data_IF_246404589894
#
_entry.id   IF_246404589894
#
_cell.length_a   1.000
_cell.length_b   1.000
_cell.length_c   1.000
_cell.angle_alpha   90.00
_cell.angle_beta   90.00
_cell.angle_gamma   90.00
#
_symmetry.space_group_name_H-M   'P 1'
#
loop_
_entity.id
_entity.type
_entity.pdbx_description
1 polymer ?
#
# COMPACT_ATOMS: atom_id res chain seq x y z
N UNK A 1 0.99 -10.03 -11.47
CA UNK A 1 2.18 -9.14 -12.02
C UNK A 1 3.26 -9.68 -10.38
N UNK A 2 4.62 -10.38 -10.58
CA UNK A 2 5.53 -10.60 -9.34
C UNK A 2 6.38 -9.66 -9.14
N UNK A 3 6.20 -9.14 -7.99
CA UNK A 3 6.92 -7.76 -7.36
C UNK A 3 8.52 -7.81 -7.54
N UNK A 4 9.00 -6.82 -8.27
CA UNK A 4 10.06 -6.83 -8.74
C UNK A 4 11.13 -7.18 -8.12
N UNK A 5 11.47 -7.01 -6.93
CA UNK A 5 12.35 -8.19 -5.92
C UNK A 5 11.36 -8.85 -5.09
N UNK A 6 11.95 -10.14 -5.03
CA UNK A 6 10.65 -11.14 -4.16
C UNK A 6 11.02 -10.87 -2.85
N UNK A 7 12.49 -10.70 -2.21
CA UNK A 7 12.73 -9.91 -0.61
C UNK A 7 12.25 -8.46 0.23
N UNK A 8 11.34 -8.71 0.92
CA UNK A 8 10.61 -7.84 1.22
C UNK A 8 11.35 -6.89 1.75
N UNK A 9 12.49 -7.01 2.30
CA UNK A 9 13.33 -5.92 3.08
C UNK A 9 14.16 -5.26 2.21
N UNK A 10 14.76 -6.10 1.03
CA UNK A 10 15.31 -5.04 -0.41
C UNK A 10 13.73 -4.11 -1.20
N UNK A 11 12.66 -4.67 -1.16
CA UNK A 11 11.54 -4.04 -1.61
C UNK A 11 11.88 -2.57 -1.17
N UNK A 12 11.64 -2.61 0.33
CA UNK A 12 11.58 -2.06 1.09
C UNK A 12 12.69 -0.89 1.50
N UNK A 13 13.98 -1.21 1.24
CA UNK A 13 15.04 -0.21 0.58
C UNK A 13 14.54 0.14 -0.68
N UNK A 14 14.23 -0.48 -1.86
CA UNK A 14 14.14 -0.15 -3.22
C UNK A 14 12.98 1.34 -3.57
N UNK A 15 12.01 1.29 -2.40
CA UNK A 15 10.84 2.44 -2.27
C UNK A 15 11.97 3.70 -1.76
N UNK A 16 12.63 3.70 -1.32
CA UNK A 16 14.30 5.09 -1.19
C UNK A 16 14.96 4.98 -2.25
N UNK A 17 15.47 5.95 -2.40
CA UNK A 17 17.36 6.02 -3.18
C UNK A 17 17.97 5.88 -2.66
N UNK A 18 18.23 5.54 -1.59
CA UNK A 18 19.43 4.76 -0.77
C UNK A 18 20.09 3.28 -1.56
N UNK A 19 21.24 3.71 -1.21
CA UNK A 19 22.08 2.38 -1.57
C UNK A 19 22.34 1.51 -0.40
N UNK A 20 22.69 0.53 -0.60
CA UNK A 20 22.75 -0.63 0.23
C UNK A 20 23.84 -0.55 1.46
N UNK A 21 25.22 0.59 1.47
CA UNK A 21 26.14 1.00 2.37
C UNK A 21 25.44 2.14 2.37
N UNK A 22 24.39 3.40 2.18
CA UNK A 22 23.57 4.59 2.96
C UNK A 22 22.80 3.72 3.96
N UNK A 23 21.98 2.84 3.44
CA UNK A 23 20.79 2.33 3.87
C UNK A 23 21.52 1.48 5.44
N UNK A 24 22.94 0.86 5.51
CA UNK A 24 23.68 -0.02 6.24
C UNK A 24 23.95 0.92 7.33
N UNK A 25 24.34 2.23 6.81
CA UNK A 25 24.99 3.63 7.87
C UNK A 25 23.91 3.79 8.72
N UNK A 26 22.48 4.31 8.04
CA UNK A 26 21.55 4.53 8.74
C UNK A 26 20.74 3.75 9.55
N UNK A 27 20.57 1.97 9.31
CA UNK A 27 20.34 1.36 9.89
C UNK A 27 21.55 0.88 11.48
N UNK A 28 22.62 1.39 11.41
CA UNK A 28 23.96 0.93 12.37
C UNK A 28 24.23 -0.96 12.08
N UNK A 29 24.49 -0.80 10.85
CA UNK A 29 24.68 -2.33 10.67
C UNK A 29 25.28 -2.12 9.40
N UNK A 30 26.27 -3.97 9.53
CA UNK A 30 27.28 -2.98 8.25
C UNK A 30 26.47 -3.69 7.13
N UNK A 31 27.17 -3.00 5.85
CA UNK A 31 26.64 -3.81 4.45
C UNK A 31 26.62 -5.04 4.10
N UNK A 32 27.77 -5.37 4.77
CA UNK A 32 27.01 -7.69 4.56
C UNK A 32 26.00 -7.88 5.21
N UNK A 33 25.82 -7.45 6.26
CA UNK A 33 24.88 -8.00 6.98
C UNK A 33 23.76 -7.84 6.34
N UNK A 34 23.63 -6.26 5.90
CA UNK A 34 22.19 -6.05 4.90
C UNK A 34 21.91 -6.47 4.17
N UNK A 35 23.24 -6.94 3.23
CA UNK A 35 23.35 -7.78 1.26
C UNK A 35 22.31 -8.93 1.92
N UNK A 36 23.26 -9.55 3.64
CA UNK A 36 22.13 -11.20 4.00
C UNK A 36 20.78 -11.02 4.23
N UNK A 37 20.73 -9.94 4.71
CA UNK A 37 19.03 -9.70 5.02
C UNK A 37 18.02 -9.79 3.89
N UNK A 38 18.60 -9.00 3.03
CA UNK A 38 18.72 -8.36 1.57
C UNK A 38 18.38 -9.96 0.42
N UNK A 39 19.78 -10.76 0.45
CA UNK A 39 19.33 -12.08 0.11
C UNK A 39 18.50 -13.58 0.46
N UNK A 40 17.60 -13.13 1.56
CA UNK A 40 17.17 -13.80 2.26
C UNK A 40 18.12 -15.09 3.19
N UNK A 41 18.95 -15.02 2.86
CA UNK A 41 20.41 -15.84 3.83
C UNK A 41 20.77 -15.50 5.45
N UNK A 42 19.89 -14.47 6.04
CA UNK A 42 19.57 -14.31 7.66
C UNK A 42 18.11 -12.91 7.37
N UNK A 43 17.05 -13.80 8.88
CA UNK A 43 16.50 -12.58 9.15
C UNK A 43 16.36 -11.44 9.72
N UNK A 44 16.01 -10.70 9.46
CA UNK A 44 16.97 -9.58 10.60
C UNK A 44 16.01 -9.69 12.16
N UNK A 45 16.79 -9.05 13.39
CA UNK A 45 15.81 -8.86 14.11
C UNK A 45 14.38 -7.92 14.67
N UNK A 46 13.90 -8.38 15.24
CA UNK A 46 12.43 -7.74 15.28
C UNK A 46 13.16 -5.59 15.37
N UNK A 47 13.79 -5.50 16.25
CA UNK A 47 14.72 -4.15 16.41
C UNK A 47 15.04 -3.49 14.68
N UNK A 48 16.02 -4.37 14.17
CA UNK A 48 16.40 -4.14 12.92
C UNK A 48 15.31 -3.80 12.45
N UNK A 49 14.08 -4.50 11.98
CA UNK A 49 12.74 -4.15 11.04
C UNK A 49 11.86 -3.00 11.74
N UNK A 50 12.15 -2.66 12.91
CA UNK A 50 11.92 -1.57 13.74
C UNK A 50 12.49 0.08 13.13
N UNK A 51 13.75 -0.08 12.85
CA UNK A 51 14.71 0.65 12.23
C UNK A 51 14.14 0.65 10.69
N UNK A 52 14.46 -0.23 10.30
CA UNK A 52 14.10 -0.52 8.54
C UNK A 52 12.67 0.20 8.29
N UNK A 53 11.51 0.06 9.43
CA UNK A 53 10.43 0.88 8.89
C UNK A 53 10.31 2.57 9.00
N UNK A 54 10.99 2.83 9.77
CA UNK A 54 11.55 4.33 10.30
C UNK A 54 12.18 4.87 9.16
N UNK A 55 12.94 4.21 9.02
CA UNK A 55 14.25 4.90 8.09
C UNK A 55 13.80 4.76 6.45
N UNK A 56 13.48 4.01 6.21
CA UNK A 56 12.82 3.39 4.91
C UNK A 56 11.39 3.93 4.88
N UNK A 57 10.49 4.54 5.59
CA UNK A 57 8.99 5.11 5.70
C UNK A 57 8.13 4.24 5.39
N UNK A 58 8.23 3.29 5.77
CA UNK A 58 7.03 2.17 5.39
C UNK A 58 7.12 1.12 6.40
N UNK A 59 5.84 1.18 6.56
CA UNK A 59 4.77 0.19 7.94
C UNK A 59 4.81 -0.83 7.38
N UNK A 60 4.55 -0.92 6.09
CA UNK A 60 4.26 -2.55 5.26
C UNK A 60 4.78 -3.57 5.89
N UNK A 61 6.37 -3.36 5.61
CA UNK A 61 7.38 -3.75 6.14
C UNK A 61 7.13 -4.66 7.63
N UNK A 62 6.94 -4.13 8.13
CA UNK A 62 6.48 -5.01 9.78
C UNK A 62 5.75 -5.93 9.90
N UNK A 63 4.24 -5.59 9.13
CA UNK A 63 3.14 -6.34 8.73
C UNK A 63 3.76 -7.45 8.14
N UNK A 64 4.31 -7.69 7.22
CA UNK A 64 5.18 -8.43 6.41
C UNK A 64 5.95 -9.63 7.05
N UNK A 65 7.16 -8.78 7.89
CA UNK A 65 8.08 -9.80 8.80
C UNK A 65 7.47 -10.45 9.76
N UNK A 66 6.23 -9.88 10.66
CA UNK A 66 5.54 -10.17 11.65
C UNK A 66 5.15 -11.29 10.90
N UNK A 67 4.52 -11.62 9.67
CA UNK A 67 3.52 -13.13 9.55
C UNK A 67 4.14 -13.79 9.14
N UNK A 68 6.10 -13.41 8.02
CA UNK A 68 6.91 -14.42 7.89
C UNK A 68 7.67 -14.94 9.05
N UNK A 69 7.31 -14.81 10.30
CA UNK A 69 7.97 -15.28 11.26
C UNK A 69 6.86 -15.33 12.05
N UNK A 70 5.40 -15.66 12.06
CA UNK A 70 4.71 -15.74 12.96
C UNK A 70 4.96 -17.40 12.87
N UNK A 71 5.20 -17.82 14.04
CA UNK A 71 5.30 -19.45 13.90
C UNK A 71 4.25 -20.00 14.95
N UNK A 72 3.68 -19.01 15.24
CA UNK A 72 1.95 -19.66 15.93
C UNK A 72 1.14 -19.76 14.96
N UNK A 73 1.20 -18.82 14.00
CA UNK A 73 0.20 -18.63 13.21
C UNK A 73 -1.00 -17.89 14.00
N UNK A 74 -1.12 -17.19 14.53
CA UNK A 74 -1.66 -16.13 15.49
C UNK A 74 -2.55 -14.69 14.29
N UNK A 75 -1.54 -14.71 13.14
CA UNK A 75 -1.90 -13.76 12.48
C UNK A 75 -2.14 -13.49 11.27
N UNK A 76 -3.59 -12.76 10.92
CA UNK A 76 -4.22 -12.88 10.04
C UNK A 76 -3.75 -13.14 8.28
N UNK A 77 -4.00 -14.01 7.69
CA UNK A 77 -3.33 -13.58 6.21
C UNK A 77 -4.45 -12.66 6.00
N UNK A 78 -3.58 -11.25 5.79
CA UNK A 78 -3.94 -10.02 5.15
C UNK A 78 -3.19 -9.97 3.70
N UNK A 79 -4.03 -9.62 2.96
CA UNK A 79 -3.37 -8.97 1.52
C UNK A 79 -3.27 -7.41 1.55
N UNK A 80 -2.89 -6.47 1.44
CA UNK A 80 -2.66 -5.04 1.19
C UNK A 80 -3.66 -4.63 0.13
N UNK A 81 -4.62 -3.78 0.61
CA UNK A 81 -5.67 -3.08 0.41
C UNK A 81 -5.47 -1.70 -0.27
N UNK A 82 -5.77 -0.46 -1.16
CA UNK A 82 -5.89 0.35 -1.25
C UNK A 82 -7.15 0.98 -0.06
N UNK A 83 -6.47 2.04 0.43
CA UNK A 83 -7.03 2.78 1.82
C UNK A 83 -8.78 2.98 1.92
N UNK A 84 -9.26 3.70 0.26
CA UNK A 84 -10.49 3.52 0.39
C UNK A 84 -11.21 1.71 0.12
N UNK A 85 -10.82 1.13 -0.24
CA UNK A 85 -11.36 -0.39 -0.10
C UNK A 85 -11.32 -0.77 1.34
N UNK A 86 -10.16 -0.76 1.98
CA UNK A 86 -9.57 -0.97 3.33
C UNK A 86 -10.64 -0.82 4.47
N UNK A 87 -10.65 1.01 4.13
CA UNK A 87 -11.86 1.42 5.34
C UNK A 87 -13.31 1.09 4.58
N UNK A 88 -13.75 0.66 3.62
CA UNK A 88 -15.24 -0.10 3.26
C UNK A 88 -15.40 -1.44 3.82
N UNK A 89 -14.31 -2.08 3.42
CA UNK A 89 -14.59 -3.82 4.16
C UNK A 89 -14.29 -3.64 5.58
N UNK A 90 -13.43 -2.63 6.13
CA UNK A 90 -13.67 -2.86 8.22
C UNK A 90 -14.91 -2.41 8.21
N UNK A 91 -15.41 -1.30 7.49
CA UNK A 91 -16.86 -1.11 8.04
C UNK A 91 -17.70 -1.88 7.98
N UNK A 92 -18.11 -2.32 6.85
CA UNK A 92 -19.02 -3.49 6.27
C UNK A 92 -18.52 -4.89 7.55
N UNK A 93 -17.42 -4.92 8.12
CA UNK A 93 -16.92 -6.38 8.78
C UNK A 93 -17.45 -6.01 9.89
N UNK A 94 -17.33 -5.03 10.70
CA UNK A 94 -17.66 -4.57 12.32
C UNK A 94 -19.51 -4.39 12.20
N UNK A 95 -20.13 -4.03 11.50
CA UNK A 95 -21.49 -4.29 11.38
C UNK A 95 -21.42 -5.13 11.56
N UNK A 96 -21.35 -6.34 10.58
CA UNK A 96 -21.69 -7.86 10.43
C UNK A 96 -21.61 -8.57 11.56
N UNK A 97 -19.99 -8.47 12.50
CA UNK A 97 -19.45 -8.92 13.65
C UNK A 97 -20.53 -8.29 14.88
N UNK A 98 -20.41 -7.51 14.85
CA UNK A 98 -21.49 -6.83 15.87
C UNK A 98 -22.86 -7.29 16.01
N UNK A 99 -23.78 -7.91 14.66
CA UNK A 99 -24.81 -8.33 15.04
C UNK A 99 -24.93 -10.15 15.27
N UNK A 100 -23.67 -10.46 15.51
CA UNK A 100 -23.23 -12.05 15.77
C UNK A 100 -22.95 -12.04 17.24
N UNK A 101 -22.20 -10.53 18.38
CA UNK A 101 -22.08 -10.81 19.04
C UNK A 101 -23.19 -11.60 20.49
N UNK A 102 -24.26 -11.04 20.15
CA UNK A 102 -25.41 -11.78 20.43
C UNK A 102 -25.28 -13.45 21.10
N UNK A 103 -25.44 -13.87 19.58
CA UNK A 103 -25.06 -15.83 19.25
C UNK A 103 -23.77 -15.68 20.08
N UNK A 104 -22.76 -15.04 20.02
CA UNK A 104 -21.38 -15.37 21.13
C UNK A 104 -22.01 -15.00 22.15
N UNK A 105 -22.51 -14.42 23.03
CA UNK A 105 -22.75 -13.94 23.78
C UNK A 105 -23.89 -15.15 25.13
N UNK A 106 -24.81 -15.59 23.90
CA UNK A 106 -25.49 -17.01 23.91
C UNK A 106 -24.58 -18.45 24.28
N UNK A 107 -23.70 -18.42 23.48
CA UNK A 107 -22.67 -19.74 23.46
C UNK A 107 -21.63 -19.88 24.43
N UNK A 108 -21.53 -18.29 25.08
CA UNK A 108 -20.62 -17.98 26.01
C UNK A 108 -21.15 -18.02 27.56
N UNK A 109 -22.67 -18.62 27.40
CA UNK A 109 -23.57 -18.20 28.68
C UNK A 109 -23.08 -19.37 30.00
N UNK A 110 -22.83 -20.85 29.75
CA UNK A 110 -22.65 -21.74 30.74
C UNK A 110 -20.42 -22.04 30.62
N UNK A 111 -19.98 -21.09 30.06
CA UNK A 111 -18.53 -21.01 29.76
C UNK A 111 -18.03 -22.13 29.14
N UNK A 112 -19.12 -23.41 28.33
CA UNK A 112 -18.54 -24.31 27.78
C UNK A 112 -18.69 -24.49 26.10
N UNK A 113 -18.33 -24.42 25.18
CA UNK A 113 -18.97 -24.61 23.75
C UNK A 113 -18.62 -26.19 23.38
N UNK A 114 -20.15 -26.51 22.97
CA UNK A 114 -20.23 -27.98 22.92
C UNK A 114 -20.46 -28.18 21.71
N UNK A 115 -20.34 -29.55 21.42
CA UNK A 115 -20.35 -30.08 20.24
C UNK A 115 -21.28 -29.75 19.03
N UNK A 116 -22.39 -29.16 19.52
CA UNK A 116 -23.27 -28.43 18.77
C UNK A 116 -23.17 -26.85 18.76
N UNK A 117 -22.80 -26.38 19.48
CA UNK A 117 -22.38 -24.57 19.83
C UNK A 117 -20.54 -24.65 18.73
N UNK A 118 -19.92 -25.38 18.40
CA UNK A 118 -18.77 -25.49 18.40
C UNK A 118 -19.30 -24.92 16.36
N UNK A 119 -19.97 -25.48 15.52
CA UNK A 119 -19.34 -25.31 14.15
C UNK A 119 -19.92 -23.34 14.19
N UNK A 120 -21.32 -22.72 14.81
CA UNK A 120 -21.76 -21.60 15.22
C UNK A 120 -20.71 -20.69 15.69
N UNK A 121 -20.05 -21.47 16.81
CA UNK A 121 -18.72 -20.18 17.70
C UNK A 121 -17.26 -20.14 16.52
N UNK A 122 -17.37 -21.42 15.91
CA UNK A 122 -16.17 -21.35 14.85
C UNK A 122 -16.55 -20.32 13.65
N UNK A 123 -17.87 -20.27 12.77
CA UNK A 123 -18.17 -19.17 11.76
C UNK A 123 -18.21 -17.85 12.59
N UNK A 124 -18.51 -17.28 13.91
CA UNK A 124 -18.06 -16.16 14.48
C UNK A 124 -16.85 -15.73 14.72
N UNK A 125 -15.82 -17.03 15.35
CA UNK A 125 -14.59 -16.74 15.42
C UNK A 125 -14.11 -16.39 13.63
N UNK A 126 -14.40 -16.69 12.61
CA UNK A 126 -13.31 -16.79 11.32
C UNK A 126 -13.86 -15.27 10.95
N UNK A 127 -15.73 -14.59 11.53
CA UNK A 127 -15.63 -12.79 11.17
C UNK A 127 -14.90 -12.12 11.71
N UNK A 128 -14.28 -12.91 12.98
CA UNK A 128 -13.80 -11.68 13.69
C UNK A 128 -12.41 -11.88 13.55
N UNK A 129 -11.81 -12.69 12.93
CA UNK A 129 -10.35 -12.80 12.19
C UNK A 129 -10.43 -11.89 11.27
N UNK A 130 -11.23 -12.45 10.24
CA UNK A 130 -11.51 -11.35 9.14
C UNK A 130 -11.81 -9.89 9.31
N UNK A 131 -12.46 -10.02 10.58
CA UNK A 131 -12.40 -7.94 11.22
C UNK A 131 -11.02 -7.18 11.83
N UNK A 132 -10.66 -8.47 11.98
CA UNK A 132 -9.02 -8.17 12.20
C UNK A 132 -7.73 -7.88 11.52
N UNK A 133 -8.28 -8.58 10.63
CA UNK A 133 -7.38 -8.60 9.11
C UNK A 133 -7.90 -7.49 8.43
N UNK A 134 -9.17 -7.05 8.00
CA UNK A 134 -9.46 -5.32 7.70
C UNK A 134 -8.71 -4.30 8.57
N UNK A 135 -8.63 -4.40 9.82
CA UNK A 135 -7.94 -3.36 10.32
C UNK A 135 -7.06 -3.23 10.02
N UNK A 136 -6.04 -3.92 10.08
CA UNK A 136 -4.64 -4.40 9.72
C UNK A 136 -4.72 -4.14 8.08
N UNK A 137 -5.64 -3.99 7.19
CA UNK A 137 -5.50 -3.66 6.27
C UNK A 137 -5.40 -2.25 6.20
N UNK A 138 -6.21 -1.57 7.24
CA UNK A 138 -6.45 0.02 7.28
C UNK A 138 -5.49 0.52 7.79
N UNK A 139 -4.53 0.03 9.36
CA UNK A 139 -3.49 0.58 9.37
C UNK A 139 -2.52 0.55 8.50
N UNK A 140 -2.17 -0.79 7.45
CA UNK A 140 -0.59 -0.68 6.99
C UNK A 140 -0.99 -0.20 5.37
N UNK A 141 -2.59 0.32 5.40
CA UNK A 141 -3.09 0.81 3.91
C UNK A 141 -2.01 1.99 3.52
N UNK A 142 -0.88 2.09 2.91
CA UNK A 142 -0.25 3.30 2.29
C UNK A 142 -1.26 4.49 2.09
N UNK A 143 -1.48 5.36 3.12
CA UNK A 143 -1.57 6.78 3.10
C UNK A 143 -0.73 7.57 2.17
N UNK A 144 -0.45 7.31 0.93
CA UNK A 144 0.42 8.21 0.00
C UNK A 144 0.57 9.36 1.30
N UNK A 145 1.74 9.77 2.02
CA UNK A 145 2.30 11.41 2.31
C UNK A 145 2.24 12.01 1.24
N UNK A 146 1.26 12.83 0.89
CA UNK A 146 1.34 14.21 0.25
C UNK A 146 2.70 14.94 -0.51
N UNK A 147 3.40 14.41 -0.94
CA UNK A 147 4.56 15.04 -0.97
C UNK A 147 4.45 16.19 -0.81
N UNK A 148 5.61 17.26 -0.41
CA UNK A 148 5.14 18.56 -0.31
C UNK A 148 5.47 18.84 -1.69
N UNK A 149 4.89 20.40 -1.97
CA UNK A 149 4.63 20.64 -3.53
C UNK A 149 6.05 21.27 -3.22
N UNK A 150 7.18 21.05 -4.12
CA UNK A 150 7.96 21.38 -4.26
C UNK A 150 8.04 23.14 -5.17
N UNK A 151 7.76 24.07 -4.38
CA UNK A 151 7.50 25.06 -5.11
C UNK A 151 8.51 26.12 -5.76
N UNK A 152 8.79 26.71 -7.29
CA UNK A 152 8.94 27.57 -7.64
C UNK A 152 10.05 26.99 -8.42
N UNK A 153 9.83 27.03 -9.80
CA UNK A 153 10.59 27.35 -10.85
C UNK A 153 10.38 28.54 -11.25
N UNK A 154 11.10 29.94 -10.80
CA UNK A 154 10.75 31.34 -11.36
C UNK A 154 12.11 31.28 -12.49
N UNK A 155 11.88 31.69 -13.93
CA UNK A 155 12.68 31.88 -14.82
C UNK A 155 12.04 33.03 -15.57
N UNK A 156 12.49 33.91 -14.91
CA UNK A 156 12.81 35.56 -15.68
C UNK A 156 12.41 35.49 -16.92
N UNK A 157 11.07 36.75 -17.18
CA UNK A 157 11.26 37.73 -18.72
C UNK A 157 12.39 37.99 -18.32
N UNK A 158 13.19 38.20 -19.83
CA UNK A 158 13.73 39.66 -20.72
C UNK A 158 12.73 39.77 -21.67
N UNK A 159 12.67 41.61 -21.80
CA UNK A 159 12.22 42.16 -22.92
C UNK A 159 12.85 42.57 -23.64
N UNK A 160 13.07 43.23 -24.49
CA UNK A 160 13.06 44.18 -25.44
C UNK A 160 13.87 43.80 -26.74
N UNK A 161 13.92 43.97 -27.76
CA UNK A 161 14.76 44.82 -29.06
C UNK A 161 14.48 44.06 -30.58
N UNK A 162 14.10 43.98 -31.40
CA UNK A 162 14.62 44.30 -32.44
C UNK A 162 15.00 43.82 -33.71
N UNK A 163 15.35 42.99 -33.99
CA UNK A 163 15.29 43.10 -36.07
C UNK A 163 14.91 42.06 -37.15
N UNK A 164 14.46 42.43 -37.99
CA UNK A 164 13.97 41.37 -39.18
C UNK A 164 14.80 40.71 -39.88
N UNK A 165 13.85 39.46 -40.32
CA UNK A 165 14.40 39.56 -41.71
C UNK A 165 13.71 37.66 -41.67
N UNK A 166 12.45 37.68 -42.77
CA UNK A 166 12.36 36.78 -43.68
C UNK A 166 13.22 35.73 -44.22
N UNK A 167 12.59 34.60 -43.59
CA UNK A 167 12.27 33.65 -45.04
C UNK A 167 11.32 32.71 -45.28
N UNK A 168 10.57 32.84 -46.30
CA UNK A 168 9.09 31.91 -46.43
C UNK A 168 9.35 30.57 -47.10
N UNK A 169 9.07 29.92 -46.45
CA UNK A 169 8.51 28.33 -47.70
C UNK A 169 6.89 27.34 -47.24
N UNK A 170 6.56 28.18 -48.06
CA UNK A 170 5.37 27.59 -48.52
C UNK A 170 5.49 25.71 -49.04
N UNK A 171 4.56 25.16 -48.43
CA UNK A 171 3.80 24.31 -49.50
C UNK A 171 2.79 23.15 -48.62
N UNK A 172 1.70 23.44 -48.87
CA UNK A 172 0.54 22.68 -48.45
C UNK A 172 0.69 20.87 -48.35
N UNK A 173 -0.53 20.61 -47.46
CA UNK A 173 -1.48 19.26 -48.12
C UNK A 173 -2.65 19.00 -47.34
N UNK A 174 -3.70 19.34 -47.99
CA UNK A 174 -4.73 18.49 -47.56
C UNK A 174 -5.88 18.79 -46.60
N UNK A 175 -6.80 18.94 -46.58
CA UNK A 175 -8.05 19.03 -45.83
C UNK A 175 -8.83 17.99 -46.62
N UNK A 176 -9.38 16.72 -45.55
CA UNK A 176 -10.09 15.64 -45.54
C UNK A 176 -11.47 15.70 -45.25
N UNK A 177 -12.60 16.74 -45.64
CA UNK A 177 -13.64 15.98 -45.20
C UNK A 177 -14.69 15.41 -45.12
N UNK A 178 -15.25 14.40 -44.10
CA UNK A 178 -16.40 14.15 -44.46
C UNK A 178 -17.02 14.06 -42.70
N UNK A 179 -18.41 14.60 -43.00
CA UNK A 179 -19.60 14.73 -42.05
C UNK A 179 -19.52 13.36 -40.82
N UNK A 180 -20.57 14.22 -39.57
CA UNK A 180 -21.31 13.38 -38.78
C UNK A 180 -22.73 14.16 -38.21
N UNK A 181 -23.85 13.86 -38.84
CA UNK A 181 -25.05 14.39 -38.74
C UNK A 181 -25.11 14.62 -37.03
N UNK A 182 -25.99 15.93 -36.95
CA UNK A 182 -26.21 16.07 -35.53
C UNK A 182 -28.07 16.40 -35.97
N UNK A 183 -29.04 15.00 -35.46
CA UNK A 183 -30.34 15.69 -35.39
C UNK A 183 -30.82 16.31 -34.22
N UNK A 184 -31.67 17.41 -34.15
CA UNK A 184 -32.22 17.86 -33.02
C UNK A 184 -33.32 17.61 -32.47
N UNK A 185 -33.59 17.30 -31.51
CA UNK A 185 -34.81 16.50 -30.72
C UNK A 185 -35.69 17.77 -30.30
N UNK A 186 -36.84 17.69 -30.60
CA UNK A 186 -37.88 18.62 -30.25
C UNK A 186 -38.23 18.69 -28.64
N UNK A 187 -38.91 19.74 -28.20
CA UNK A 187 -39.97 20.21 -27.32
C UNK A 187 -40.31 19.17 -26.36
#
# INVERSE_FOLDING_TARGET
>A
MAPQYPNMYQRARKVTLLTQEEAAERLGISPETLKRYEGGRLTPPDETVARMCEVYGVSWLALEHAKATDRLGILPEVEPKPLPMATISLTNRLRDAADRLAGLLRIADDGVIDDAERPEFDDIVQDLRETIAAAYQVIYADAKKERPEAGTSKRSRPQSRSSENHCKHSISQKQTKVNTFRGEARA
#
